data_IF_170912248038
#
_entry.id   IF_170912248038
#
_cell.length_a   1.000
_cell.length_b   1.000
_cell.length_c   1.000
_cell.angle_alpha   90.00
_cell.angle_beta   90.00
_cell.angle_gamma   90.00
#
_symmetry.space_group_name_H-M   'P 1'
#
loop_
_entity.id
_entity.type
_entity.pdbx_description
1 polymer ?
#
# COMPACT_ATOMS: atom_id res chain seq x y z
N UNK A 1 10.24 14.80 3.80
CA UNK A 1 11.56 13.60 3.38
C UNK A 1 11.96 12.01 3.70
N UNK A 2 12.18 10.90 2.92
CA UNK A 2 12.45 9.78 3.82
C UNK A 2 13.44 9.10 2.54
N UNK A 3 14.80 8.80 2.87
CA UNK A 3 16.28 8.64 2.48
C UNK A 3 16.80 7.23 3.04
N UNK A 4 17.13 6.58 2.42
CA UNK A 4 17.32 5.43 2.29
C UNK A 4 18.93 5.04 0.90
N UNK A 5 20.20 4.69 1.40
CA UNK A 5 21.15 4.59 0.71
C UNK A 5 22.25 3.23 0.94
N UNK A 6 21.98 2.46 0.03
CA UNK A 6 22.80 1.34 -0.02
C UNK A 6 22.57 0.44 1.48
N UNK A 7 21.26 0.42 1.71
CA UNK A 7 21.06 0.04 3.05
C UNK A 7 20.79 -1.62 3.37
N UNK A 8 21.67 -2.05 3.79
CA UNK A 8 22.05 -3.52 4.15
C UNK A 8 21.76 -3.98 5.27
N UNK A 9 20.89 -4.83 6.36
CA UNK A 9 20.71 -5.49 7.20
C UNK A 9 20.28 -6.86 7.48
N UNK A 10 21.99 -7.88 7.99
CA UNK A 10 21.86 -9.07 7.30
C UNK A 10 22.00 -9.56 9.14
N UNK A 11 20.96 -10.52 9.27
CA UNK A 11 20.76 -11.28 11.15
C UNK A 11 22.09 -12.32 10.76
N UNK A 12 22.07 -12.86 11.64
CA UNK A 12 23.19 -14.14 12.14
C UNK A 12 22.71 -15.40 11.22
N UNK A 13 21.20 -15.43 10.68
CA UNK A 13 20.27 -16.51 9.82
C UNK A 13 21.29 -16.26 8.57
N UNK A 14 21.70 -15.22 7.91
CA UNK A 14 21.88 -15.06 6.66
C UNK A 14 20.58 -13.90 5.96
N UNK A 15 19.48 -13.97 6.53
CA UNK A 15 18.55 -13.16 6.15
C UNK A 15 19.12 -12.16 6.19
N UNK A 16 17.92 -10.87 5.65
CA UNK A 16 17.70 -9.88 5.79
C UNK A 16 17.48 -9.00 4.74
N UNK A 17 18.03 -7.17 4.69
CA UNK A 17 17.72 -6.66 3.27
C UNK A 17 18.96 -6.66 3.51
N UNK A 18 19.17 -6.32 1.56
CA UNK A 18 20.50 -6.16 0.61
C UNK A 18 20.41 -4.87 -0.11
N UNK A 19 21.47 -3.90 -0.01
CA UNK A 19 21.54 -2.94 -0.86
C UNK A 19 20.40 -2.42 -1.52
N UNK A 20 19.26 -2.08 -0.37
CA UNK A 20 18.18 -0.93 -0.74
C UNK A 20 18.55 0.10 -0.68
N UNK A 21 17.89 1.06 -1.62
CA UNK A 21 18.13 2.49 -2.07
C UNK A 21 16.27 2.64 -2.79
N UNK A 22 16.09 3.59 -1.98
CA UNK A 22 14.81 4.58 -2.39
C UNK A 22 14.42 5.79 -1.19
N UNK A 23 14.10 6.70 -2.01
CA UNK A 23 13.58 7.80 -1.90
C UNK A 23 12.24 8.31 -2.06
N UNK A 24 11.82 9.13 -0.46
CA UNK A 24 10.08 9.64 -0.73
C UNK A 24 10.57 11.14 -0.49
N UNK A 25 9.64 11.37 -1.49
CA UNK A 25 9.79 12.63 -1.24
C UNK A 25 8.64 13.53 -0.02
N UNK A 26 9.01 15.11 0.10
CA UNK A 26 7.94 15.67 0.76
C UNK A 26 6.42 15.78 0.44
N UNK A 27 5.90 15.57 1.34
CA UNK A 27 4.29 15.52 0.62
C UNK A 27 4.05 13.93 -0.12
N UNK A 28 4.47 13.27 -0.26
CA UNK A 28 4.53 12.07 -0.84
C UNK A 28 4.06 10.75 -0.52
N UNK A 29 2.56 9.77 -0.64
CA UNK A 29 2.63 8.94 -0.11
C UNK A 29 3.55 7.48 -1.18
N UNK A 30 4.18 6.88 -0.45
CA UNK A 30 4.72 5.83 -1.08
C UNK A 30 4.71 4.30 -0.34
N UNK A 31 4.56 3.37 -1.58
CA UNK A 31 3.93 2.15 -0.92
C UNK A 31 5.20 1.43 -0.87
N UNK A 32 5.52 0.54 -0.14
CA UNK A 32 6.61 -0.46 0.37
C UNK A 32 6.11 -1.81 -0.17
N UNK A 33 5.84 -2.26 -0.87
CA UNK A 33 4.86 -3.44 -1.35
C UNK A 33 5.83 -4.80 -1.75
N UNK A 34 5.39 -5.84 -0.91
CA UNK A 34 5.76 -7.33 -1.59
C UNK A 34 5.35 -8.48 -0.30
N UNK A 35 5.43 -9.64 -0.43
CA UNK A 35 5.33 -10.42 0.59
C UNK A 35 5.78 -10.55 1.80
N UNK A 36 5.03 -11.88 2.77
CA UNK A 36 5.34 -11.88 4.15
C UNK A 36 6.43 -12.32 3.86
N UNK A 37 7.61 -11.64 5.02
CA UNK A 37 9.44 -12.25 5.02
C UNK A 37 10.24 -11.58 4.00
N UNK A 38 9.21 -10.93 3.02
CA UNK A 38 10.54 -9.68 1.84
C UNK A 38 11.38 -8.83 2.86
N UNK A 39 11.60 -8.61 3.74
CA UNK A 39 11.98 -7.72 4.50
C UNK A 39 11.85 -6.13 4.66
N UNK A 40 10.19 -6.07 4.17
CA UNK A 40 9.47 -4.68 4.45
C UNK A 40 9.66 -4.37 6.26
N UNK A 41 9.24 -4.82 6.97
CA UNK A 41 9.13 -4.34 8.23
C UNK A 41 10.80 -4.53 9.16
N UNK A 42 12.21 -5.07 8.28
CA UNK A 42 13.55 -4.45 8.54
C UNK A 42 14.03 -3.13 8.12
N UNK A 43 13.52 -2.66 6.59
CA UNK A 43 13.58 -1.64 6.12
C UNK A 43 13.10 -1.02 7.44
N UNK A 44 11.97 -0.83 7.92
CA UNK A 44 11.22 0.29 8.47
C UNK A 44 12.11 0.03 9.85
N UNK A 45 12.35 -0.82 10.69
CA UNK A 45 13.22 -0.77 11.74
C UNK A 45 14.10 -0.03 11.69
N UNK A 46 14.92 -0.09 10.93
CA UNK A 46 16.41 0.64 10.19
C UNK A 46 15.77 1.99 10.13
N UNK A 47 14.63 2.78 9.26
CA UNK A 47 14.56 3.77 9.86
C UNK A 47 13.78 4.30 10.79
N UNK A 48 13.26 3.52 11.77
CA UNK A 48 13.10 3.89 13.07
C UNK A 48 14.09 3.95 13.82
N UNK A 49 15.32 3.72 13.66
CA UNK A 49 16.54 3.61 14.47
C UNK A 49 16.17 2.34 15.51
N UNK A 50 15.42 1.40 15.54
CA UNK A 50 15.55 0.44 15.99
C UNK A 50 16.52 -1.13 15.77
N UNK A 51 16.63 -0.98 14.89
CA UNK A 51 17.79 -1.50 14.30
C UNK A 51 19.01 -1.12 13.83
N UNK A 52 20.15 -1.33 13.84
CA UNK A 52 21.68 -0.90 13.15
C UNK A 52 21.62 -1.78 11.99
N UNK A 53 21.66 -0.44 11.05
CA UNK A 53 22.17 -1.53 9.57
C UNK A 53 23.63 -1.74 9.79
N UNK A 54 24.01 -3.04 8.97
CA UNK A 54 25.12 -3.61 8.23
C UNK A 54 25.98 -2.77 7.83
N UNK A 55 25.31 -2.36 6.49
CA UNK A 55 25.70 -0.64 5.93
C UNK A 55 25.04 -0.07 5.52
N UNK A 56 25.56 1.02 4.64
CA UNK A 56 24.49 2.29 4.31
C UNK A 56 23.95 2.86 5.38
N UNK A 57 22.90 3.67 4.80
CA UNK A 57 22.44 4.78 5.90
C UNK A 57 20.68 5.06 5.91
N UNK A 58 19.97 5.56 6.60
CA UNK A 58 18.76 6.18 6.53
C UNK A 58 18.71 7.49 6.89
N UNK A 59 17.74 8.18 6.84
CA UNK A 59 17.48 9.91 6.98
C UNK A 59 16.09 10.54 6.57
N UNK A 60 15.41 10.84 7.83
CA UNK A 60 14.36 11.58 7.52
C UNK A 60 14.31 12.81 7.72
N UNK A 61 13.64 13.22 6.96
CA UNK A 61 13.80 15.27 7.14
C UNK A 61 15.81 15.65 7.06
N UNK A 62 16.93 15.37 6.89
CA UNK A 62 17.54 15.25 6.95
C UNK A 62 18.78 14.63 8.13
N UNK A 63 17.28 14.34 8.93
CA UNK A 63 18.17 13.89 10.36
C UNK A 63 18.56 12.35 10.30
N UNK A 64 19.55 11.90 10.69
CA UNK A 64 19.79 10.13 10.67
C UNK A 64 19.35 9.50 11.75
N UNK A 65 18.83 8.21 10.82
CA UNK A 65 17.99 7.51 11.77
C UNK A 65 18.44 6.96 12.71
N UNK A 66 19.74 6.66 12.92
CA UNK A 66 20.36 6.21 14.42
C UNK A 66 20.68 7.04 15.11
N UNK A 67 21.50 8.22 14.73
CA UNK A 67 22.12 9.52 15.83
C UNK A 67 20.83 10.13 16.30
N UNK A 68 19.80 10.36 15.42
CA UNK A 68 18.94 11.54 15.74
C UNK A 68 17.51 11.14 15.89
N UNK A 69 17.04 9.43 16.42
CA UNK A 69 16.03 8.76 16.67
C UNK A 69 15.33 9.19 17.71
N UNK A 70 15.74 9.88 19.25
CA UNK A 70 14.42 10.97 19.77
C UNK A 70 14.33 12.23 18.94
N UNK A 71 14.86 12.68 18.20
CA UNK A 71 14.38 14.12 17.07
C UNK A 71 13.25 13.43 16.35
N UNK A 72 13.80 12.47 15.48
CA UNK A 72 13.05 11.86 14.63
C UNK A 72 11.68 11.16 15.47
N UNK A 73 11.18 10.16 16.13
CA UNK A 73 10.00 10.65 17.02
C UNK A 73 9.11 11.27 17.53
N UNK A 74 9.49 12.64 17.76
CA UNK A 74 8.67 13.66 17.79
C UNK A 74 8.26 13.97 16.92
N UNK A 75 8.34 13.72 15.21
CA UNK A 75 7.86 14.44 14.35
C UNK A 75 7.12 12.88 13.29
N UNK A 76 7.16 12.02 14.23
CA UNK A 76 6.85 10.66 13.29
C UNK A 76 5.33 10.03 14.19
N UNK A 77 4.80 9.81 13.20
CA UNK A 77 3.60 8.49 13.34
C UNK A 77 3.95 7.31 13.28
N UNK A 78 3.88 6.55 14.20
CA UNK A 78 4.18 4.90 13.29
C UNK A 78 3.13 3.88 13.94
N UNK A 79 3.03 3.04 13.11
CA UNK A 79 2.20 1.71 13.07
C UNK A 79 3.27 0.68 13.30
N UNK A 80 3.56 -0.41 14.06
CA UNK A 80 4.24 -1.73 13.94
C UNK A 80 3.45 -2.74 13.04
N UNK A 81 4.04 -3.28 12.72
CA UNK A 81 3.01 -4.71 11.78
C UNK A 81 2.03 -5.47 13.25
N UNK A 82 2.69 -5.46 13.68
CA UNK A 82 2.49 -6.15 15.39
C UNK A 82 2.19 -5.29 16.40
N UNK A 83 1.30 -4.93 17.04
CA UNK A 83 0.81 -3.87 18.01
C UNK A 83 0.70 -4.23 19.52
N UNK A 84 2.04 -3.84 20.45
CA UNK A 84 1.86 -4.75 21.64
C UNK A 84 0.72 -3.79 22.64
N UNK A 85 -0.20 -3.75 23.24
CA UNK A 85 -0.76 -3.51 24.18
C UNK A 85 -0.95 -3.24 25.71
N UNK A 86 -1.33 -2.57 26.52
CA UNK A 86 -1.20 -3.09 27.87
C UNK A 86 -2.79 -3.42 28.03
N UNK A 87 -2.72 -5.03 28.11
CA UNK A 87 -4.04 -6.10 27.79
C UNK A 87 -5.14 -4.57 29.27
N UNK A 88 -4.45 -4.44 30.17
CA UNK A 88 -5.61 -4.14 31.61
C UNK A 88 -6.15 -2.56 30.89
N UNK A 89 -5.72 -1.84 30.55
CA UNK A 89 -5.72 -0.47 29.87
C UNK A 89 -7.43 -0.77 28.82
N UNK A 90 -8.17 0.45 29.24
CA UNK A 90 -9.28 0.45 28.19
C UNK A 90 -8.58 1.30 27.02
N UNK A 91 -9.21 0.74 25.33
CA UNK A 91 -8.43 1.82 24.37
C UNK A 91 -8.02 3.24 24.62
N UNK A 92 -9.10 3.91 24.99
CA UNK A 92 -8.84 5.55 25.67
C UNK A 92 -7.87 5.61 26.73
N UNK A 93 -7.48 4.93 27.80
CA UNK A 93 -6.76 4.79 28.47
C UNK A 93 -5.45 5.05 27.61
N UNK A 94 -5.05 3.63 27.29
CA UNK A 94 -4.11 3.09 26.48
C UNK A 94 -3.63 5.27 25.00
N UNK A 95 -4.35 5.20 24.87
CA UNK A 95 -4.76 6.12 23.22
C UNK A 95 -4.20 7.47 24.38
N UNK A 96 -4.51 7.67 25.66
CA UNK A 96 -4.47 8.81 26.60
C UNK A 96 -2.79 9.25 27.00
N UNK A 97 -2.71 8.05 27.62
CA UNK A 97 -1.40 7.62 27.82
C UNK A 97 -0.07 7.61 26.74
N UNK A 98 -0.29 7.75 25.63
CA UNK A 98 0.13 7.66 24.46
C UNK A 98 0.48 9.66 24.31
N UNK A 99 -0.90 9.74 24.52
CA UNK A 99 -0.66 11.38 24.61
C UNK A 99 0.21 12.02 25.81
N UNK A 100 -0.07 11.64 26.57
CA UNK A 100 0.55 12.06 27.89
C UNK A 100 2.42 11.78 27.50
N UNK A 101 2.84 10.69 27.28
CA UNK A 101 3.99 10.51 27.01
C UNK A 101 4.58 10.99 25.86
N UNK A 102 3.79 11.65 25.38
CA UNK A 102 4.14 12.59 24.41
C UNK A 102 4.31 14.29 24.55
N UNK A 103 3.70 14.54 25.91
CA UNK A 103 3.77 15.63 25.95
C UNK A 103 3.20 17.00 25.47
N UNK A 104 1.79 16.34 24.77
CA UNK A 104 0.99 17.14 23.50
C UNK A 104 -0.71 17.18 24.08
N UNK A 105 -1.24 18.06 24.13
CA UNK A 105 -2.65 17.77 23.84
C UNK A 105 -3.23 17.12 22.93
N UNK A 106 -3.54 15.83 22.53
CA UNK A 106 -3.72 15.96 21.16
C UNK A 106 -5.14 15.46 20.81
N UNK A 107 -6.38 15.70 22.28
CA UNK A 107 -7.84 15.86 22.53
C UNK A 107 -8.56 15.65 21.47
N UNK A 108 -8.79 16.77 20.53
CA UNK A 108 -9.00 17.41 19.75
C UNK A 108 -9.28 16.68 18.68
N UNK A 109 -7.85 16.22 18.13
CA UNK A 109 -7.31 14.68 17.18
C UNK A 109 -8.40 13.58 17.33
N UNK A 110 -7.43 13.22 18.67
CA UNK A 110 -8.14 11.87 18.71
C UNK A 110 -9.56 11.93 18.67
N UNK A 111 -10.55 12.64 19.32
CA UNK A 111 -11.60 12.42 19.40
C UNK A 111 -12.33 12.22 17.92
N UNK A 112 -11.60 13.20 17.63
CA UNK A 112 -12.35 12.99 16.12
C UNK A 112 -11.86 11.84 15.01
N UNK A 113 -10.68 11.03 15.25
CA UNK A 113 -10.42 10.22 14.88
C UNK A 113 -10.93 8.68 15.82
N UNK A 114 -11.34 8.95 16.80
CA UNK A 114 -12.31 7.93 17.60
C UNK A 114 -13.71 7.73 16.69
N UNK A 115 -14.35 8.79 16.77
CA UNK A 115 -15.61 8.55 15.80
C UNK A 115 -15.36 8.40 13.99
N UNK A 116 -14.31 8.95 13.68
CA UNK A 116 -14.16 8.44 12.11
C UNK A 116 -14.00 7.07 12.50
N UNK A 117 -13.34 6.30 13.16
CA UNK A 117 -13.24 4.61 12.88
C UNK A 117 -14.12 3.87 13.89
N UNK A 118 -15.15 4.68 14.67
CA UNK A 118 -16.28 4.27 15.23
C UNK A 118 -15.67 3.18 15.95
N UNK A 119 -14.22 3.96 16.71
CA UNK A 119 -13.91 3.00 18.00
C UNK A 119 -14.60 2.95 19.16
N UNK A 120 -14.98 1.83 20.07
CA UNK A 120 -15.96 1.21 21.33
C UNK A 120 -14.51 1.69 22.43
N UNK A 121 -13.82 2.86 22.88
CA UNK A 121 -12.50 3.24 23.35
C UNK A 121 -12.66 2.92 24.28
N UNK A 122 -14.03 2.28 25.00
CA UNK A 122 -14.25 2.20 26.69
C UNK A 122 -13.95 0.81 26.77
N UNK A 123 -13.59 0.24 26.04
CA UNK A 123 -13.67 -1.25 26.17
C UNK A 123 -11.80 -1.61 26.50
N UNK A 124 -12.08 -2.36 27.27
CA UNK A 124 -10.98 -3.08 27.93
C UNK A 124 -10.13 -3.50 26.62
N UNK A 125 -8.38 -3.58 26.20
CA UNK A 125 -7.86 -3.91 25.26
C UNK A 125 -8.02 -5.62 24.50
N UNK A 126 -8.11 -6.01 26.39
CA UNK A 126 -8.00 -7.41 26.20
C UNK A 126 -9.33 -8.33 25.65
N UNK A 127 -10.09 -7.32 25.59
CA UNK A 127 -11.53 -7.72 25.09
C UNK A 127 -12.15 -7.19 23.59
N UNK A 128 -10.87 -6.50 22.82
CA UNK A 128 -11.12 -6.08 21.66
C UNK A 128 -10.47 -6.79 20.62
N UNK A 129 -11.36 -7.33 19.40
CA UNK A 129 -10.90 -7.72 18.47
C UNK A 129 -9.44 -6.96 17.98
N UNK A 130 -9.26 -8.07 17.14
CA UNK A 130 -7.50 -7.60 16.47
C UNK A 130 -8.02 -6.10 15.30
N UNK A 131 -9.38 -6.16 14.29
CA UNK A 131 -9.73 -4.62 14.07
C UNK A 131 -9.71 -3.40 14.75
N UNK A 132 -10.43 -3.84 16.17
CA UNK A 132 -10.59 -2.73 17.17
C UNK A 132 -8.89 -2.57 17.44
N UNK A 133 -8.44 -3.38 18.05
CA UNK A 133 -6.86 -2.96 18.35
C UNK A 133 -6.00 -1.94 17.30
N UNK A 134 -5.93 -2.54 16.13
CA UNK A 134 -6.08 -1.84 14.89
C UNK A 134 -6.19 -0.63 14.91
N UNK A 135 -7.41 -0.40 15.27
CA UNK A 135 -7.97 1.26 15.20
C UNK A 135 -7.16 1.82 16.03
N UNK A 136 -7.26 1.28 17.60
CA UNK A 136 -6.50 2.17 18.49
C UNK A 136 -4.74 2.35 17.87
N UNK A 137 -3.98 1.45 17.41
CA UNK A 137 -3.08 1.93 17.14
C UNK A 137 -3.11 3.45 16.12
N UNK A 138 -3.88 2.99 14.44
CA UNK A 138 -4.13 3.81 13.88
C UNK A 138 -4.36 5.89 14.48
N UNK A 139 -5.20 5.78 15.35
CA UNK A 139 -5.41 6.55 16.41
C UNK A 139 -4.54 7.38 16.79
N UNK A 140 -3.38 6.24 17.72
CA UNK A 140 -2.01 6.77 18.01
C UNK A 140 -1.35 7.60 17.38
N UNK A 141 -1.19 7.09 16.04
CA UNK A 141 -0.64 6.93 14.94
C UNK A 141 -0.61 8.29 14.47
N UNK A 142 -1.73 9.23 14.78
CA UNK A 142 -2.40 10.20 13.69
C UNK A 142 -2.56 11.16 14.72
N UNK A 143 -2.92 10.97 15.83
CA UNK A 143 -3.68 11.90 17.24
C UNK A 143 -3.05 13.48 17.26
N UNK A 144 -1.53 13.13 17.34
CA UNK A 144 -0.63 14.20 17.10
C UNK A 144 0.18 14.73 16.14
N UNK A 145 -0.47 15.13 15.05
CA UNK A 145 -0.72 15.45 13.75
C UNK A 145 1.01 14.92 13.14
N UNK A 146 1.44 14.39 13.15
CA UNK A 146 3.17 14.31 12.81
C UNK A 146 3.20 14.50 10.93
N UNK A 147 4.29 15.40 11.14
CA UNK A 147 5.35 15.45 9.54
C UNK A 147 5.41 14.44 8.71
N UNK A 148 5.72 12.93 9.08
CA UNK A 148 6.29 11.63 8.93
C UNK A 148 5.17 10.77 9.32
N UNK A 149 4.89 10.17 8.54
CA UNK A 149 3.80 8.64 8.75
C UNK A 149 4.81 7.58 8.20
N UNK A 150 5.13 6.51 9.03
CA UNK A 150 5.47 4.98 8.80
C UNK A 150 4.46 4.11 9.14
N UNK A 151 3.71 3.33 8.22
CA UNK A 151 2.90 2.15 8.52
C UNK A 151 3.16 1.00 7.97
N UNK A 152 3.24 0.01 9.06
CA UNK A 152 3.22 -1.26 8.66
C UNK A 152 2.25 -2.05 8.87
N UNK A 153 1.97 -2.12 7.43
CA UNK A 153 0.49 -2.97 6.96
C UNK A 153 -0.38 -2.77 8.17
N UNK A 154 -0.60 -1.21 8.05
CA UNK A 154 -1.39 -0.71 9.10
C UNK A 154 -3.60 -1.26 8.12
N UNK A 155 -3.91 -1.53 7.85
CA UNK A 155 -4.96 -2.01 7.43
C UNK A 155 -5.25 -3.85 7.91
N UNK A 156 -4.27 -4.65 8.67
CA UNK A 156 -4.35 -5.80 8.66
C UNK A 156 -5.44 -6.18 10.18
N UNK A 157 -6.61 -6.58 10.03
CA UNK A 157 -7.72 -7.14 10.27
C UNK A 157 -8.42 -6.03 10.54
N UNK A 158 -8.78 -4.93 9.52
CA UNK A 158 -9.98 -4.53 9.49
C UNK A 158 -10.77 -4.80 8.22
N UNK A 159 -12.05 -4.25 9.15
CA UNK A 159 -12.88 -5.01 7.31
C UNK A 159 -13.30 -3.70 6.76
N UNK A 160 -13.97 -4.30 5.58
CA UNK A 160 -13.84 -3.35 3.82
C UNK A 160 -13.95 -1.94 4.23
N UNK A 161 -15.03 -1.80 4.91
CA UNK A 161 -15.58 -0.31 5.07
C UNK A 161 -14.44 0.48 6.42
N UNK A 162 -13.75 0.21 7.08
CA UNK A 162 -12.75 0.49 7.73
C UNK A 162 -11.36 0.52 6.79
N UNK A 163 -11.57 -0.20 6.27
CA UNK A 163 -10.31 -0.17 5.30
C UNK A 163 -10.40 1.22 4.19
N UNK A 164 -11.76 1.41 3.69
CA UNK A 164 -12.39 2.64 3.22
C UNK A 164 -11.57 3.62 3.92
N UNK A 165 -12.67 3.51 5.03
CA UNK A 165 -12.11 4.86 5.90
C UNK A 165 -10.73 5.47 6.06
N UNK A 166 -9.81 4.11 6.28
CA UNK A 166 -8.34 4.32 6.27
C UNK A 166 -7.68 5.15 4.98
N UNK A 167 -8.31 4.51 3.55
CA UNK A 167 -7.62 5.63 2.37
C UNK A 167 -8.33 6.54 2.45
N UNK A 168 -9.36 7.11 2.46
CA UNK A 168 -10.18 8.12 3.17
C UNK A 168 -8.85 9.42 4.05
N UNK A 169 -8.94 9.01 4.93
CA UNK A 169 -7.72 9.41 5.94
C UNK A 169 -6.01 9.56 5.42
N UNK A 170 -5.73 8.59 4.44
CA UNK A 170 -4.57 8.54 3.65
C UNK A 170 -4.42 9.95 3.26
N UNK A 171 -5.70 9.65 2.43
CA UNK A 171 -5.97 11.23 0.97
C UNK A 171 -6.13 12.15 1.84
N UNK A 172 -6.45 12.52 2.94
CA UNK A 172 -6.55 14.14 4.05
C UNK A 172 -5.55 14.17 3.93
N UNK A 173 -4.49 13.44 4.91
CA UNK A 173 -2.89 13.88 5.09
C UNK A 173 -2.17 13.62 4.12
N UNK A 174 -2.19 13.05 2.86
CA UNK A 174 -1.68 13.76 1.74
C UNK A 174 -1.66 15.18 1.45
N UNK A 175 -3.28 15.60 1.77
CA UNK A 175 -3.95 17.03 1.47
C UNK A 175 -3.04 18.11 1.97
N UNK A 176 -2.65 17.54 3.15
CA UNK A 176 -1.70 18.49 4.39
C UNK A 176 -0.41 18.42 3.65
N UNK A 177 0.01 17.62 3.22
CA UNK A 177 1.48 17.45 3.07
C UNK A 177 2.26 17.04 3.45
N UNK A 178 1.57 15.96 4.30
CA UNK A 178 2.57 15.10 4.89
C UNK A 178 3.09 14.12 4.17
N UNK A 179 4.35 13.35 5.13
CA UNK A 179 5.28 12.26 3.99
C UNK A 179 4.81 11.13 4.64
N UNK A 180 4.53 10.29 4.10
CA UNK A 180 3.98 8.49 4.41
C UNK A 180 4.69 7.48 3.77
N UNK A 181 4.97 6.61 4.14
CA UNK A 181 5.20 5.38 3.92
C UNK A 181 4.56 4.20 4.38
N UNK A 182 4.45 3.63 3.73
CA UNK A 182 3.58 2.41 4.03
C UNK A 182 3.68 1.51 3.60
N UNK A 183 3.95 0.03 4.04
CA UNK A 183 4.07 -1.32 3.80
C UNK A 183 2.89 -1.79 3.91
N UNK A 184 2.76 -2.66 2.74
CA UNK A 184 1.48 -3.17 2.05
C UNK A 184 1.74 -4.84 1.94
N UNK A 185 1.53 -5.86 1.64
CA UNK A 185 0.62 -6.57 0.93
C UNK A 185 -0.34 -6.75 -0.02
N UNK A 186 -1.39 -5.87 0.33
CA UNK A 186 -2.27 -5.64 -0.78
C UNK A 186 -2.44 -4.71 -1.86
N UNK A 187 -2.11 -5.28 -2.76
CA UNK A 187 -2.09 -4.31 -4.35
C UNK A 187 -2.86 -2.93 -4.44
N UNK A 188 -4.09 -3.48 -3.91
CA UNK A 188 -5.69 -2.46 -4.25
C UNK A 188 -5.83 -1.19 -3.19
N UNK A 189 -4.49 -1.30 -1.92
CA UNK A 189 -4.73 -0.75 -1.22
C UNK A 189 -3.39 0.71 -1.62
N UNK A 190 -2.27 0.00 -2.10
CA UNK A 190 -1.18 0.62 -2.60
C UNK A 190 -1.69 1.55 -4.12
N UNK A 191 -2.58 0.99 -4.58
CA UNK A 191 -3.18 1.36 -5.90
C UNK A 191 -4.13 2.52 -5.67
N UNK A 192 -4.87 2.51 -4.40
CA UNK A 192 -5.59 3.74 -3.86
C UNK A 192 -5.15 4.79 -2.82
N UNK A 193 -4.06 4.41 -2.67
CA UNK A 193 -3.13 5.55 -1.88
C UNK A 193 -2.24 6.16 -2.45
N UNK A 194 -1.31 5.50 -2.41
CA UNK A 194 -0.06 5.69 -3.29
C UNK A 194 0.50 6.51 -4.25
N UNK A 195 1.63 7.59 -4.35
CA UNK A 195 2.07 7.93 -5.91
C UNK A 195 2.74 7.25 -7.03
N UNK A 196 4.00 6.60 -5.93
CA UNK A 196 4.44 5.62 -6.07
C UNK A 196 5.03 4.43 -5.31
N UNK A 197 5.28 3.18 -5.86
CA UNK A 197 5.94 2.04 -4.83
C UNK A 197 7.08 1.34 -5.00
N UNK A 198 7.68 0.97 -4.15
CA UNK A 198 8.46 0.13 -4.17
C UNK A 198 8.14 -1.66 -4.03
N UNK A 199 8.50 -2.35 -5.07
CA UNK A 199 8.66 -3.92 -5.19
C UNK A 199 9.89 -4.18 -4.18
N UNK A 200 9.81 -4.95 -3.12
CA UNK A 200 10.87 -5.79 -2.64
C UNK A 200 10.55 -7.41 -2.36
N UNK A 201 11.51 -8.16 -3.14
CA UNK A 201 11.37 -9.05 -3.16
C UNK A 201 13.04 -10.23 -2.38
N UNK A 202 12.47 -10.98 -1.55
CA UNK A 202 13.94 -11.93 -0.80
C UNK A 202 15.24 -10.59 -0.65
N UNK A 203 14.78 -9.47 -0.16
CA UNK A 203 15.32 -8.26 1.04
C UNK A 203 16.10 -7.75 -0.12
N UNK A 204 15.33 -7.68 -1.08
CA UNK A 204 15.81 -6.72 -2.47
C UNK A 204 14.61 -5.54 -3.25
N UNK A 205 15.17 -4.50 -3.70
CA UNK A 205 14.03 -3.76 -4.51
C UNK A 205 14.36 -4.18 -6.16
N UNK A 206 13.58 -5.14 -6.48
CA UNK A 206 13.13 -5.24 -7.62
C UNK A 206 12.65 -4.16 -8.88
N UNK A 207 12.19 -3.22 -8.32
CA UNK A 207 11.32 -2.26 -8.88
C UNK A 207 11.10 -1.27 -8.23
N UNK A 208 10.89 -0.07 -8.60
CA UNK A 208 10.49 1.73 -7.65
C UNK A 208 9.91 2.25 -8.69
N UNK A 209 8.42 2.44 -8.77
CA UNK A 209 7.67 2.69 -10.07
C UNK A 209 6.35 4.10 -9.53
N UNK A 210 6.23 4.70 -10.51
CA UNK A 210 4.61 4.98 -10.65
C UNK A 210 3.44 4.75 -10.68
N UNK A 211 2.64 4.64 -9.58
CA UNK A 211 1.33 4.21 -9.71
C UNK A 211 0.72 4.68 -10.67
N UNK A 212 0.17 5.75 -10.91
CA UNK A 212 0.15 6.57 -12.24
C UNK A 212 0.49 5.60 -13.61
N UNK A 213 1.81 5.44 -14.27
CA UNK A 213 2.20 5.29 -15.18
C UNK A 213 2.12 3.51 -15.18
N UNK A 214 1.92 3.03 -14.28
CA UNK A 214 1.84 1.75 -14.32
C UNK A 214 0.55 1.08 -14.90
N UNK A 215 -0.77 2.48 -13.94
CA UNK A 215 -2.04 2.13 -14.32
C UNK A 215 -2.01 2.62 -16.23
N UNK A 216 -1.31 3.51 -16.22
CA UNK A 216 -1.24 3.70 -17.91
C UNK A 216 -1.01 2.74 -18.63
N UNK A 217 -0.01 2.53 -18.31
CA UNK A 217 0.44 0.72 -19.33
C UNK A 217 -0.69 -0.09 -19.42
N UNK A 218 -1.25 -0.30 -18.99
CA UNK A 218 -2.27 -1.46 -18.91
C UNK A 218 -3.10 -1.32 -20.00
N UNK A 219 -3.13 -2.03 -21.18
CA UNK A 219 -3.73 -1.96 -22.23
C UNK A 219 -5.54 -2.45 -21.30
N UNK A 220 -6.16 -1.46 -21.77
CA UNK A 220 -7.88 -2.07 -20.99
C UNK A 220 -8.14 -3.30 -21.97
N UNK A 221 -8.76 -4.13 -21.42
CA UNK A 221 -8.98 -5.42 -22.38
C UNK A 221 -10.19 -5.76 -21.75
N UNK A 222 -11.14 -6.38 -22.85
CA UNK A 222 -12.62 -6.58 -22.73
C UNK A 222 -12.74 -8.08 -23.03
N UNK A 223 -13.07 -8.99 -22.06
CA UNK A 223 -13.97 -10.58 -22.57
C UNK A 223 -15.41 -10.34 -23.19
N UNK A 224 -15.51 -10.99 -24.19
CA UNK A 224 -16.44 -10.55 -24.90
C UNK A 224 -16.39 -12.56 -25.54
N UNK A 225 -18.32 -12.44 -25.57
CA UNK A 225 -18.50 -13.65 -25.59
C UNK A 225 -19.63 -13.66 -26.41
N UNK A 226 -19.92 -14.40 -27.86
CA UNK A 226 -20.53 -14.32 -28.67
C UNK A 226 -21.22 -15.32 -29.06
N UNK A 227 -22.53 -15.41 -29.98
CA UNK A 227 -23.30 -16.44 -30.12
C UNK A 227 -22.81 -17.48 -31.24
N UNK A 228 -22.05 -17.29 -32.05
CA UNK A 228 -21.52 -18.02 -32.99
C UNK A 228 -20.14 -18.06 -33.32
N UNK A 229 -19.44 -18.83 -33.95
CA UNK A 229 -18.27 -18.50 -34.83
C UNK A 229 -17.87 -17.70 -36.12
N UNK A 230 -19.40 -17.67 -36.70
CA UNK A 230 -19.16 -16.40 -37.41
C UNK A 230 -19.20 -14.93 -37.35
N UNK A 231 -19.93 -14.84 -35.81
CA UNK A 231 -19.25 -13.48 -35.36
C UNK A 231 -17.70 -13.30 -34.63
N UNK A 232 -17.58 -14.71 -34.23
CA UNK A 232 -15.69 -14.81 -34.26
C UNK A 232 -14.83 -14.28 -35.12
N UNK A 233 -15.31 -14.96 -36.44
CA UNK A 233 -14.75 -14.33 -37.45
C UNK A 233 -15.02 -12.95 -38.39
N UNK A 234 -16.09 -12.44 -37.79
CA UNK A 234 -16.58 -10.30 -38.01
C UNK A 234 -15.32 -9.94 -36.62
N UNK A 235 -15.14 -10.27 -35.66
CA UNK A 235 -14.08 -9.32 -34.88
C UNK A 235 -12.54 -9.54 -35.01
N UNK A 236 -12.32 -10.87 -35.92
CA UNK A 236 -10.97 -11.36 -36.87
C UNK A 236 -11.05 -10.35 -37.45
N UNK A 237 -11.76 -9.94 -38.54
CA UNK A 237 -11.81 -9.08 -39.44
C UNK A 237 -11.72 -7.80 -38.95
N UNK A 238 -12.52 -7.31 -37.82
CA UNK A 238 -12.58 -6.01 -37.91
C UNK A 238 -11.60 -5.66 -37.10
N UNK A 239 -10.13 -5.87 -37.33
CA UNK A 239 -8.36 -5.21 -37.05
C UNK A 239 -8.37 -4.93 -35.94
N UNK A 240 -9.02 -5.60 -34.52
CA UNK A 240 -8.68 -5.60 -33.68
C UNK A 240 -8.17 -6.43 -32.81
N UNK A 241 -7.17 -6.51 -32.13
CA UNK A 241 -5.67 -7.29 -31.19
C UNK A 241 -6.33 -7.85 -30.45
N UNK A 242 -7.04 -9.65 -30.48
CA UNK A 242 -7.62 -10.38 -29.43
C UNK A 242 -6.74 -11.47 -29.30
N UNK A 243 -7.54 -12.29 -28.32
CA UNK A 243 -6.91 -13.46 -27.66
C UNK A 243 -8.11 -14.19 -27.66
N UNK A 244 -7.73 -15.41 -27.85
CA UNK A 244 -8.98 -16.59 -27.82
C UNK A 244 -8.78 -16.98 -26.49
N UNK A 245 -9.92 -17.05 -25.53
CA UNK A 245 -9.66 -17.75 -24.40
C UNK A 245 -10.50 -18.90 -24.71
N UNK A 246 -11.85 -19.01 -25.33
CA UNK A 246 -12.67 -20.14 -25.19
C UNK A 246 -13.01 -20.52 -26.86
N UNK A 247 -13.88 -21.39 -26.86
CA UNK A 247 -14.36 -21.52 -28.58
C UNK A 247 -15.44 -20.21 -29.04
N UNK A 248 -16.25 -19.63 -27.97
CA UNK A 248 -16.98 -18.27 -28.32
C UNK A 248 -16.50 -17.10 -27.29
N UNK A 249 -15.51 -17.09 -26.56
CA UNK A 249 -15.15 -16.41 -25.59
C UNK A 249 -13.22 -15.55 -26.57
N UNK A 250 -13.69 -14.20 -26.63
CA UNK A 250 -12.26 -13.66 -26.78
C UNK A 250 -12.45 -12.34 -25.93
N UNK A 251 -10.55 -12.23 -25.67
CA UNK A 251 -10.38 -11.09 -25.19
C UNK A 251 -9.94 -10.19 -26.20
N UNK A 252 -10.17 -9.05 -26.03
CA UNK A 252 -9.85 -7.85 -26.82
C UNK A 252 -9.03 -6.91 -26.49
N UNK A 253 -8.17 -6.63 -27.07
CA UNK A 253 -6.91 -5.45 -26.38
C UNK A 253 -7.62 -4.10 -27.18
N UNK A 254 -7.28 -2.97 -26.38
CA UNK A 254 -7.84 -1.46 -26.58
C UNK A 254 -7.22 -0.79 -26.27
N UNK A 255 -6.07 0.10 -27.27
CA UNK A 255 -5.41 1.08 -26.64
C UNK A 255 -6.08 2.35 -26.16
N UNK A 256 -6.92 3.23 -27.04
CA UNK A 256 -7.45 4.39 -26.88
C UNK A 256 -8.83 3.89 -28.20
N UNK A 257 -9.28 3.18 -28.88
CA UNK A 257 -10.06 3.98 -29.86
C UNK A 257 -11.34 2.51 -29.23
N UNK A 258 -12.10 3.10 -28.45
CA UNK A 258 -13.53 2.16 -28.24
C UNK A 258 -14.35 2.68 -29.59
N UNK A 259 -14.55 3.30 -30.25
CA UNK A 259 -15.30 3.87 -31.70
C UNK A 259 -15.29 2.49 -32.12
N UNK A 260 -14.09 1.75 -32.48
CA UNK A 260 -13.68 0.78 -33.54
C UNK A 260 -14.36 -0.48 -33.17
N UNK A 261 -13.85 -0.93 -31.83
CA UNK A 261 -14.79 -1.89 -30.48
C UNK A 261 -16.11 -1.53 -31.07
N UNK A 262 -16.66 -0.54 -30.51
CA UNK A 262 -18.58 -0.93 -30.85
C UNK A 262 -19.00 -0.82 -32.46
N UNK A 263 -18.41 -0.47 -33.50
CA UNK A 263 -18.47 -0.57 -34.60
C UNK A 263 -18.24 -2.00 -34.67
N UNK A 264 -17.31 -3.11 -34.24
CA UNK A 264 -17.22 -4.36 -35.11
C UNK A 264 -18.01 -4.98 -34.20
N UNK A 265 -18.60 -4.83 -32.59
CA UNK A 265 -19.26 -5.93 -31.78
C UNK A 265 -20.64 -5.42 -32.35
N UNK A 266 -21.44 -4.32 -32.90
CA UNK A 266 -22.31 -3.65 -33.32
C UNK A 266 -23.03 -4.83 -34.64
N UNK A 267 -22.21 -6.09 -35.11
CA UNK A 267 -22.10 -6.69 -36.48
C UNK A 267 -22.22 -7.96 -35.52
N UNK A 268 -22.21 -8.24 -34.52
CA UNK A 268 -21.85 -9.85 -33.93
C UNK A 268 -23.37 -9.50 -33.25
N UNK A 269 -23.79 -10.81 -32.93
CA UNK A 269 -24.42 -10.63 -31.53
C UNK A 269 -23.96 -11.45 -30.15
N UNK A 270 -23.88 -10.32 -29.64
CA UNK A 270 -22.94 -10.52 -28.73
C UNK A 270 -23.62 -10.61 -27.30
N UNK A 271 -23.31 -11.52 -26.51
CA UNK A 271 -24.14 -12.28 -25.55
C UNK A 271 -23.55 -12.10 -24.03
N UNK A 272 -22.17 -11.77 -23.97
CA UNK A 272 -21.27 -10.60 -23.10
C UNK A 272 -20.27 -10.03 -23.22
N UNK A 273 -20.46 -8.99 -22.00
CA UNK A 273 -19.20 -7.87 -22.36
C UNK A 273 -18.37 -7.70 -20.96
N UNK A 274 -17.79 -8.15 -20.47
CA UNK A 274 -16.78 -8.20 -19.68
C UNK A 274 -15.67 -7.35 -19.80
N UNK A 275 -15.87 -6.16 -18.72
CA UNK A 275 -14.09 -5.74 -18.27
C UNK A 275 -13.40 -6.61 -17.87
N UNK A 276 -11.72 -7.00 -19.06
CA UNK A 276 -10.88 -7.55 -18.25
C UNK A 276 -9.96 -6.50 -17.23
N UNK A 277 -10.25 -6.06 -16.25
CA UNK A 277 -9.34 -5.23 -15.50
C UNK A 277 -8.03 -6.07 -15.10
N UNK A 278 -6.69 -6.23 -15.62
CA UNK A 278 -5.90 -6.22 -15.31
C UNK A 278 -5.42 -5.20 -14.22
N UNK A 279 -4.80 -6.19 -12.96
CA UNK A 279 -5.29 -5.60 -11.97
C UNK A 279 -3.42 -4.81 -11.88
N UNK A 280 -3.26 -4.14 -11.11
CA UNK A 280 -1.79 -3.87 -10.83
C UNK A 280 -1.18 -5.05 -10.43
N UNK A 281 -1.37 -5.66 -9.02
CA UNK A 281 -1.15 -7.26 -8.87
C UNK A 281 -0.51 -7.88 -10.04
N UNK A 282 -1.24 -8.09 -11.33
CA UNK A 282 -0.97 -8.86 -12.26
C UNK A 282 0.50 -8.52 -13.13
N UNK A 283 0.76 -7.01 -13.25
CA UNK A 283 1.85 -6.14 -13.67
C UNK A 283 3.14 -6.61 -12.58
N UNK A 284 2.93 -6.40 -11.23
CA UNK A 284 3.74 -6.23 -9.95
C UNK A 284 4.23 -8.05 -10.20
N UNK A 285 3.21 -9.37 -10.47
CA UNK A 285 4.15 -10.51 -10.79
C UNK A 285 4.79 -10.56 -12.00
N UNK A 286 4.51 -9.67 -12.81
CA UNK A 286 5.98 -10.28 -13.98
C UNK A 286 7.28 -9.41 -13.54
N UNK A 287 7.06 -8.56 -12.31
CA UNK A 287 8.07 -8.33 -11.46
C UNK A 287 8.86 -9.16 -11.06
N UNK A 288 8.04 -10.64 -10.85
CA UNK A 288 8.39 -11.35 -9.33
C UNK A 288 8.78 -12.68 -10.59
N UNK A 289 8.47 -12.73 -11.98
CA UNK A 289 8.65 -13.67 -12.58
C UNK A 289 9.54 -13.55 -13.98
N UNK A 290 10.61 -12.22 -13.87
CA UNK A 290 11.27 -11.94 -14.88
C UNK A 290 12.35 -12.34 -14.86
N UNK A 291 12.84 -12.93 -13.51
CA UNK A 291 14.47 -13.59 -13.20
C UNK A 291 14.22 -14.95 -13.45
N UNK A 292 13.71 -15.86 -13.91
CA UNK A 292 13.25 -16.91 -14.09
C UNK A 292 13.77 -17.46 -15.92
N UNK A 293 14.56 -16.33 -16.95
CA UNK A 293 14.57 -16.23 -18.37
C UNK A 293 16.17 -15.57 -18.41
#
# INVERSE_FOLDING_TARGET
>A
MIEVKDLSKIYSNGKGVFDINFKVEKGEVFGFLGPNGAGKTTTIRNLLGFTNPTKGSCSINGMDCRKEASRIQKILGYIPGETAFFDNMTGIQFINFISDMRGMDCSKRRDYLIGFFELEANRKIRKMSKGMKQKVALITAFMHDPEVIILDEPTSGLDPLMQRRFVELIKEEKKKGKTILMSSHIFDEVERTCDRAAIIREGRIVAVENISTLKSSIKKSYFVTVSSDEDIEKIKSGGLEFKTIDENRLEIFISDEFKKLFETLSKCNVKDLETSSKTLEEIFIRYYNKEEN
#
